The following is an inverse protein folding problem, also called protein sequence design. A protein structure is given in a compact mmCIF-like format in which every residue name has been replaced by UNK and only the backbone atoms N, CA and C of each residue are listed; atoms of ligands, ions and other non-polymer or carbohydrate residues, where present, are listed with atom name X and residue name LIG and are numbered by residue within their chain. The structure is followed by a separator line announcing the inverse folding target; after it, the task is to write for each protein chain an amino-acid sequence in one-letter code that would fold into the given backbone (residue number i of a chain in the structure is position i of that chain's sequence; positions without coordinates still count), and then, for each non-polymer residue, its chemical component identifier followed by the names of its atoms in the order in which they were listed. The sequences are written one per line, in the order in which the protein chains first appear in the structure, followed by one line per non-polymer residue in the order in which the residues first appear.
data_IF_542622969491
#
_entry.id   IF_542622969491
#
_cell.length_a   1.000
_cell.length_b   1.000
_cell.length_c   1.000
_cell.angle_alpha   90.00
_cell.angle_beta   90.00
_cell.angle_gamma   90.00
#
_symmetry.space_group_name_H-M   'P 1'
#
loop_
_entity.id
_entity.type
_entity.pdbx_description
1 polymer ?
#
# COMPACT_ATOMS: atom_id res chain seq x y z
N UNK A 1 -11.80 27.41 -2.78
CA UNK A 1 -12.23 26.74 -1.59
C UNK A 1 -11.39 27.03 -0.51
N UNK A 2 -11.93 27.25 0.68
CA UNK A 2 -11.85 28.14 2.04
C UNK A 2 -10.84 26.60 2.40
N UNK A 3 -9.64 27.58 3.17
CA UNK A 3 -8.96 26.51 4.33
C UNK A 3 -9.44 25.88 5.54
N UNK A 4 -10.25 24.63 4.84
CA UNK A 4 -10.68 23.37 5.51
C UNK A 4 -10.33 23.33 6.73
N UNK A 5 -9.65 23.92 7.75
CA UNK A 5 -8.37 23.22 8.80
C UNK A 5 -8.44 24.08 10.03
N UNK A 6 -9.65 24.48 10.41
CA UNK A 6 -9.95 24.85 11.69
C UNK A 6 -11.36 23.77 12.54
N UNK A 7 -11.08 23.79 13.80
CA UNK A 7 -11.92 23.28 14.50
C UNK A 7 -13.12 24.11 14.29
N UNK A 8 -14.34 23.76 13.69
CA UNK A 8 -15.75 24.57 13.83
C UNK A 8 -16.35 24.83 14.46
N UNK A 9 -17.22 25.38 15.01
CA UNK A 9 -18.33 25.14 16.12
C UNK A 9 -19.81 25.09 15.08
N UNK A 10 -20.81 24.19 15.25
CA UNK A 10 -22.20 23.82 15.33
C UNK A 10 -22.39 25.01 14.81
N UNK A 11 -22.82 26.65 14.78
CA UNK A 11 -22.69 27.21 14.02
C UNK A 11 -22.47 27.88 12.94
N UNK A 12 -20.65 27.23 12.94
CA UNK A 12 -20.11 27.90 11.59
C UNK A 12 -20.10 27.00 10.56
N UNK A 13 -20.59 25.73 10.71
CA UNK A 13 -20.87 24.76 9.67
C UNK A 13 -21.93 24.62 9.29
N UNK A 14 -23.04 24.69 9.85
CA UNK A 14 -24.04 25.39 9.86
C UNK A 14 -24.95 27.14 8.94
N UNK A 15 -23.84 27.24 9.38
CA UNK A 15 -24.09 29.08 8.53
C UNK A 15 -23.79 29.82 7.64
N UNK A 16 -23.57 28.57 6.49
CA UNK A 16 -23.22 29.00 5.19
C UNK A 16 -24.95 27.92 4.76
N UNK A 17 -25.50 27.32 5.09
CA UNK A 17 -26.96 26.51 5.00
C UNK A 17 -28.04 27.68 5.28
N UNK A 18 -27.75 28.64 5.88
CA UNK A 18 -28.55 29.47 6.78
C UNK A 18 -29.53 29.00 8.11
N UNK A 19 -29.11 27.94 8.22
CA UNK A 19 -29.50 26.86 9.86
C UNK A 19 -29.32 27.67 11.01
N UNK A 20 -30.27 28.00 11.62
CA UNK A 20 -30.39 27.94 13.19
C UNK A 20 -30.55 27.09 13.87
N UNK A 21 -30.31 27.42 15.25
CA UNK A 21 -30.35 26.59 16.49
C UNK A 21 -31.26 25.78 16.53
N UNK A 22 -33.00 26.52 16.53
CA UNK A 22 -34.05 25.82 16.32
C UNK A 22 -34.47 24.72 15.65
N UNK A 23 -33.97 25.56 13.93
CA UNK A 23 -33.87 24.66 13.03
C UNK A 23 -32.51 23.18 13.02
N UNK A 24 -32.12 23.14 13.10
CA UNK A 24 -31.19 22.34 13.81
C UNK A 24 -31.06 21.17 15.26
N UNK A 25 -32.11 21.61 16.16
CA UNK A 25 -32.98 21.00 16.96
C UNK A 25 -34.08 20.45 16.33
N UNK A 26 -34.95 20.63 15.20
CA UNK A 26 -35.87 20.35 15.06
C UNK A 26 -35.81 19.10 13.87
N UNK A 27 -34.47 19.72 12.89
CA UNK A 27 -33.85 18.38 11.75
C UNK A 27 -33.41 17.16 12.90
N UNK A 28 -32.65 17.35 13.61
CA UNK A 28 -31.74 16.52 14.24
C UNK A 28 -32.61 15.60 15.33
N UNK A 29 -33.92 16.36 15.72
CA UNK A 29 -34.98 15.88 16.98
C UNK A 29 -34.03 15.69 18.42
N UNK A 30 -32.92 16.34 18.30
CA UNK A 30 -32.25 16.62 19.88
C UNK A 30 -32.50 18.08 20.31
N UNK A 31 -33.17 18.04 21.85
CA UNK A 31 -33.40 18.96 22.64
C UNK A 31 -32.54 20.51 22.09
N UNK A 32 -33.29 21.52 22.44
CA UNK A 32 -32.42 22.45 21.83
C UNK A 32 -31.57 23.04 23.18
N UNK A 33 -32.03 22.76 24.39
CA UNK A 33 -30.63 22.68 25.54
C UNK A 33 -29.40 21.90 25.30
N UNK A 34 -29.43 20.80 24.21
CA UNK A 34 -28.50 19.95 23.72
C UNK A 34 -27.84 20.48 22.84
N UNK A 35 -28.65 21.20 22.03
CA UNK A 35 -27.73 22.44 20.05
C UNK A 35 -27.60 23.12 20.93
N UNK A 36 -27.92 23.78 22.14
CA UNK A 36 -27.39 25.48 22.76
C UNK A 36 -25.73 24.76 23.14
N UNK A 37 -25.77 24.10 23.90
CA UNK A 37 -24.40 23.36 24.73
C UNK A 37 -23.47 23.09 23.34
N UNK A 38 -23.88 22.70 22.39
CA UNK A 38 -22.78 21.85 21.59
C UNK A 38 -22.64 23.58 20.30
N UNK A 39 -23.77 24.65 20.38
CA UNK A 39 -24.00 25.42 18.99
C UNK A 39 -22.17 26.58 18.72
N UNK A 40 -21.76 26.71 20.25
CA UNK A 40 -20.61 27.83 19.46
C UNK A 40 -19.61 26.71 20.47
N UNK A 41 -19.37 25.37 20.85
CA UNK A 41 -18.23 25.24 21.13
C UNK A 41 -17.43 24.14 20.08
N UNK A 42 -16.40 24.56 19.78
CA UNK A 42 -15.66 24.07 18.96
C UNK A 42 -15.30 22.77 18.83
N UNK A 43 -15.47 22.38 20.54
CA UNK A 43 -14.57 20.89 20.49
C UNK A 43 -15.72 20.34 21.04
N UNK A 44 -16.97 20.68 20.21
CA UNK A 44 -18.57 19.69 20.23
C UNK A 44 -18.63 18.07 19.78
N UNK A 45 -17.53 17.77 19.18
CA UNK A 45 -17.60 16.62 18.79
C UNK A 45 -16.68 15.95 19.62
N UNK A 46 -16.47 16.05 20.75
CA UNK A 46 -15.89 15.33 21.64
C UNK A 46 -16.81 15.03 22.68
N UNK A 47 -17.51 16.02 23.07
CA UNK A 47 -18.52 15.75 23.95
C UNK A 47 -19.88 15.67 23.57
N UNK A 48 -20.39 15.58 22.53
CA UNK A 48 -21.81 15.06 21.85
C UNK A 48 -21.44 13.03 22.23
N UNK A 49 -23.56 12.97 22.03
CA UNK A 49 -22.98 11.12 22.65
C UNK A 49 -22.99 11.01 21.31
N UNK A 50 -22.56 9.55 20.92
CA UNK A 50 -22.92 8.67 19.69
C UNK A 50 -24.04 8.96 19.10
N UNK A 51 -24.95 9.05 19.34
CA UNK A 51 -26.56 8.68 19.28
C UNK A 51 -27.05 10.20 18.57
N UNK A 52 -26.62 11.45 19.52
CA UNK A 52 -26.47 12.32 19.24
C UNK A 52 -25.45 12.57 17.93
N UNK A 53 -24.76 12.63 17.50
CA UNK A 53 -23.86 12.78 16.38
C UNK A 53 -23.84 11.93 15.48
N UNK A 54 -24.76 10.87 15.71
CA UNK A 54 -25.63 10.24 14.32
C UNK A 54 -26.70 10.89 13.96
N UNK A 55 -27.70 11.73 14.98
CA UNK A 55 -28.48 11.87 14.59
C UNK A 55 -28.74 13.57 13.71
N UNK A 56 -27.33 14.14 14.45
CA UNK A 56 -26.92 15.35 13.70
C UNK A 56 -26.25 14.75 11.94
N UNK A 57 -25.52 13.79 12.02
CA UNK A 57 -25.24 13.54 10.96
C UNK A 57 -25.92 13.04 9.75
N UNK A 58 -27.19 12.59 10.30
CA UNK A 58 -28.45 11.76 9.45
C UNK A 58 -29.27 13.04 9.09
N UNK A 59 -28.83 14.71 9.46
CA UNK A 59 -30.25 15.53 9.63
C UNK A 59 -29.41 16.52 9.20
N UNK A 60 -28.48 17.40 9.15
CA UNK A 60 -27.88 18.19 8.90
C UNK A 60 -26.68 18.13 7.42
N UNK A 61 -26.75 18.61 6.83
CA UNK A 61 -25.84 18.42 5.56
C UNK A 61 -24.33 19.24 5.89
N UNK A 62 -23.21 18.63 5.51
CA UNK A 62 -21.81 19.24 6.45
C UNK A 62 -21.51 18.15 7.59
N UNK A 63 -22.11 17.83 8.42
CA UNK A 63 -21.63 17.42 9.59
C UNK A 63 -21.06 16.03 9.46
N UNK A 64 -21.95 15.06 8.85
CA UNK A 64 -21.08 14.01 8.21
C UNK A 64 -19.53 14.17 7.59
N UNK A 65 -19.32 15.12 6.54
CA UNK A 65 -18.23 15.70 6.35
C UNK A 65 -17.29 16.18 7.31
N UNK A 66 -17.70 17.17 7.70
CA UNK A 66 -16.78 17.74 8.83
C UNK A 66 -16.56 16.87 10.06
N UNK A 67 -17.22 16.13 10.24
CA UNK A 67 -16.88 14.74 11.41
C UNK A 67 -15.78 13.60 10.97
N UNK A 68 -16.27 13.40 9.67
CA UNK A 68 -15.23 12.45 9.11
C UNK A 68 -13.71 13.24 8.86
N UNK A 69 -14.09 14.26 8.66
CA UNK A 69 -12.58 15.23 8.27
C UNK A 69 -12.06 15.79 9.44
N UNK A 70 -12.22 15.83 10.77
CA UNK A 70 -12.31 16.29 12.42
C UNK A 70 -11.45 15.30 12.50
N UNK A 71 -11.62 13.88 11.99
CA UNK A 71 -11.69 12.55 12.90
C UNK A 71 -10.14 12.06 12.28
N UNK A 72 -10.06 12.47 11.01
CA UNK A 72 -9.25 12.50 10.22
C UNK A 72 -7.60 13.07 11.22
N UNK A 73 -8.02 14.20 10.82
CA UNK A 73 -7.08 15.51 11.64
C UNK A 73 -6.47 15.20 12.78
N UNK A 74 -7.79 14.80 13.84
CA UNK A 74 -7.62 14.86 15.32
C UNK A 74 -6.22 13.25 15.55
N UNK A 75 -6.73 12.25 14.66
CA UNK A 75 -5.93 10.78 14.59
C UNK A 75 -4.27 11.43 13.87
N UNK A 76 -4.39 11.95 12.63
CA UNK A 76 -3.08 12.87 12.37
C UNK A 76 -2.47 13.58 13.54
N UNK A 77 -3.02 14.71 14.22
CA UNK A 77 -1.81 15.61 15.14
C UNK A 77 -1.73 15.04 16.10
N UNK A 78 -2.14 13.78 16.74
CA UNK A 78 -2.00 13.06 17.90
C UNK A 78 -0.90 11.61 17.09
N UNK A 79 -1.15 11.43 15.94
CA UNK A 79 -0.12 10.30 15.46
C UNK A 79 1.15 10.96 15.52
N UNK A 80 1.06 12.26 14.51
CA UNK A 80 2.32 13.24 14.46
C UNK A 80 3.55 13.31 16.25
N UNK A 81 2.60 13.90 17.22
CA UNK A 81 2.92 13.82 18.37
C UNK A 81 3.91 12.45 18.84
N UNK A 82 3.34 11.92 18.85
CA UNK A 82 3.90 10.14 19.08
C UNK A 82 5.22 9.76 18.24
N UNK A 83 5.17 10.15 16.79
CA UNK A 83 5.80 9.90 15.81
C UNK A 83 7.09 10.97 16.21
N UNK A 84 7.07 12.32 16.53
CA UNK A 84 7.77 12.77 16.87
C UNK A 84 8.84 12.58 18.33
N UNK A 85 7.76 12.27 19.06
CA UNK A 85 8.72 11.49 20.71
C UNK A 85 9.77 10.32 20.01
N UNK A 86 9.50 9.53 19.11
CA UNK A 86 9.97 8.35 18.85
C UNK A 86 11.80 9.05 17.58
N UNK A 87 11.20 10.13 17.70
CA UNK A 87 12.37 10.38 16.48
C UNK A 87 12.03 10.29 15.17
N UNK A 88 10.97 10.05 14.56
CA UNK A 88 10.52 10.29 13.64
C UNK A 88 9.40 11.65 13.57
N UNK A 89 10.53 12.78 12.35
CA UNK A 89 9.88 13.74 11.83
C UNK A 89 9.34 13.46 10.77
N UNK A 90 7.95 13.98 10.78
CA UNK A 90 7.54 14.13 9.64
C UNK A 90 7.29 15.49 8.65
N UNK A 91 7.37 15.55 6.98
CA UNK A 91 7.22 16.34 6.64
C UNK A 91 5.32 16.35 5.86
N UNK A 92 5.19 17.96 6.93
CA UNK A 92 3.43 18.18 7.09
C UNK A 92 3.29 18.54 5.11
N UNK A 93 4.45 19.18 4.60
CA UNK A 93 3.57 19.90 3.29
C UNK A 93 3.91 18.61 2.26
N UNK A 94 4.40 17.35 2.68
CA UNK A 94 4.56 16.44 1.92
C UNK A 94 3.61 15.37 2.24
N UNK A 95 3.35 15.24 3.33
CA UNK A 95 1.88 14.44 3.70
C UNK A 95 0.64 15.11 3.45
N UNK A 96 0.29 16.35 3.24
CA UNK A 96 -0.93 16.98 2.88
C UNK A 96 -0.71 17.01 1.29
N UNK A 97 -0.18 17.08 0.58
CA UNK A 97 0.10 17.58 -0.63
C UNK A 97 0.24 15.91 -1.76
N UNK A 98 0.64 14.86 -0.56
CA UNK A 98 0.37 13.26 -1.61
C UNK A 98 -0.82 13.21 -2.21
N UNK A 99 -0.33 12.43 -3.18
CA UNK A 99 -1.31 11.84 -4.23
C UNK A 99 -2.05 10.35 -3.44
N UNK A 100 -1.71 10.04 -2.33
CA UNK A 100 -2.15 8.69 -1.92
C UNK A 100 -2.82 9.56 -0.79
N UNK A 101 -4.35 8.46 -0.74
CA UNK A 101 -5.54 8.68 0.34
C UNK A 101 -4.78 8.84 1.71
N UNK A 102 -5.10 9.69 2.60
CA UNK A 102 -4.38 10.15 3.47
C UNK A 102 -4.86 9.13 5.00
N UNK A 103 -6.13 8.27 4.87
CA UNK A 103 -5.81 6.73 5.87
C UNK A 103 -5.03 6.11 5.38
N UNK A 104 -4.68 5.84 4.14
CA UNK A 104 -3.20 5.04 3.93
C UNK A 104 -1.70 5.22 4.69
N UNK A 105 -2.03 6.82 4.59
CA UNK A 105 -0.67 7.85 4.68
C UNK A 105 -0.75 7.35 6.29
N UNK A 106 -1.92 8.00 6.86
CA UNK A 106 -1.88 7.83 8.33
C UNK A 106 -1.94 6.75 8.72
N UNK A 107 -2.15 5.21 8.32
CA UNK A 107 -1.99 3.95 8.83
C UNK A 107 -0.48 3.51 8.18
N UNK A 108 0.44 3.70 7.30
CA UNK A 108 1.57 3.57 7.29
C UNK A 108 3.01 4.41 8.42
N UNK A 109 1.76 5.59 8.57
CA UNK A 109 3.06 6.23 10.05
C UNK A 109 2.53 5.49 11.13
N UNK A 110 1.93 5.52 11.60
CA UNK A 110 1.12 4.51 12.31
C UNK A 110 2.30 2.83 12.41
N UNK A 111 1.82 2.42 11.30
CA UNK A 111 2.85 0.99 11.19
C UNK A 111 4.42 0.96 12.00
N UNK A 112 4.69 2.45 10.99
CA UNK A 112 6.09 2.92 11.25
C UNK A 112 6.56 2.86 12.95
N UNK A 113 5.87 3.97 13.79
CA UNK A 113 5.43 4.55 14.79
C UNK A 113 5.22 3.04 15.76
N UNK A 114 4.62 1.75 15.28
CA UNK A 114 4.64 0.53 16.03
C UNK A 114 6.17 -0.21 16.15
N UNK A 115 6.77 -0.09 14.59
CA UNK A 115 7.75 -0.57 14.36
C UNK A 115 9.09 -0.11 15.11
N UNK A 116 8.95 0.91 15.70
CA UNK A 116 10.28 1.85 16.13
C UNK A 116 9.97 1.51 17.51
N UNK A 117 8.94 1.46 17.91
CA UNK A 117 8.36 1.02 19.39
C UNK A 117 8.81 -0.05 20.10
N UNK A 118 8.88 -1.01 18.96
CA UNK A 118 9.36 -2.90 19.19
C UNK A 118 8.03 -3.06 19.82
N UNK A 119 6.78 -2.93 19.08
CA UNK A 119 5.47 -3.34 20.10
C UNK A 119 5.45 -4.92 19.68
N UNK A 120 4.60 -5.96 20.25
CA UNK A 120 4.50 -6.85 20.50
C UNK A 120 4.36 -7.22 18.69
N UNK A 121 4.87 -8.17 18.58
CA UNK A 121 4.71 -8.93 17.28
C UNK A 121 4.15 -9.21 16.62
N UNK A 122 2.76 -9.48 17.35
CA UNK A 122 0.91 -9.94 16.51
C UNK A 122 0.44 -8.49 16.29
N UNK A 123 0.59 -7.46 17.19
CA UNK A 123 -0.14 -6.61 17.06
C UNK A 123 0.51 -5.72 15.61
N UNK A 124 1.89 -6.10 15.69
CA UNK A 124 2.91 -5.27 14.46
C UNK A 124 2.38 -5.83 13.21
N UNK A 125 2.12 -7.37 12.96
CA UNK A 125 2.21 -7.99 12.06
C UNK A 125 0.33 -8.02 11.43
N UNK A 126 -0.19 -7.57 12.53
CA UNK A 126 -1.59 -7.58 12.20
C UNK A 126 -1.71 -6.21 10.97
N UNK A 127 -1.43 -5.22 11.79
CA UNK A 127 -0.93 -4.21 10.82
C UNK A 127 -0.64 -4.01 9.50
N UNK A 128 0.81 -4.58 9.88
CA UNK A 128 1.66 -4.51 8.32
C UNK A 128 1.25 -5.61 7.54
N UNK A 129 0.49 -6.76 7.42
CA UNK A 129 -0.44 -7.19 6.98
C UNK A 129 -1.33 -6.76 5.90
N UNK A 130 -1.79 -5.23 6.64
CA UNK A 130 -2.91 -4.36 5.60
C UNK A 130 -2.16 -3.83 4.62
N UNK A 131 -0.94 -3.68 4.42
CA UNK A 131 -0.40 -3.12 3.34
C UNK A 131 0.21 -4.08 2.08
N UNK A 132 -0.60 -5.39 2.27
CA UNK A 132 -0.98 -6.30 1.03
C UNK A 132 -1.73 -5.50 -0.07
N UNK A 133 -1.64 -4.61 -0.72
CA UNK A 133 -2.72 -3.88 -1.68
C UNK A 133 -1.94 -2.65 -2.15
N UNK A 134 -2.21 -2.38 -3.53
CA UNK A 134 -1.92 -1.29 -4.39
C UNK A 134 -1.40 0.13 -3.54
N UNK A 135 -2.35 0.92 -3.06
CA UNK A 135 -2.43 2.42 -2.34
C UNK A 135 -1.90 1.60 -1.29
N UNK A 136 -1.99 1.38 -0.43
CA UNK A 136 -1.02 0.99 0.90
C UNK A 136 0.26 0.37 1.05
N UNK A 137 0.92 -0.57 -0.59
CA UNK A 137 1.93 -0.24 -0.17
C UNK A 137 2.57 0.61 -0.98
N UNK A 138 2.15 1.79 -1.59
CA UNK A 138 2.64 2.97 -2.20
C UNK A 138 2.69 4.10 -0.94
N UNK A 139 1.82 3.98 0.33
CA UNK A 139 1.89 4.53 1.24
C UNK A 139 3.12 4.37 2.41
N UNK A 140 3.65 2.92 2.42
CA UNK A 140 4.61 2.72 2.93
C UNK A 140 5.63 2.96 2.39
N UNK A 141 5.71 2.88 1.18
CA UNK A 141 7.09 2.90 0.23
C UNK A 141 7.38 4.58 0.55
N UNK A 142 6.38 5.73 0.60
CA UNK A 142 6.57 6.77 0.83
C UNK A 142 6.99 7.35 2.11
N UNK A 143 6.72 6.36 2.95
CA UNK A 143 7.36 5.92 4.74
C UNK A 143 9.10 5.84 4.72
N UNK A 144 8.85 4.88 4.02
CA UNK A 144 10.16 4.40 3.54
C UNK A 144 11.47 5.13 2.97
N UNK A 145 10.66 6.00 1.66
CA UNK A 145 11.91 6.93 0.65
C UNK A 145 12.27 7.91 1.62
N UNK A 146 13.66 7.59 1.27
CA UNK A 146 15.09 8.76 1.23
C UNK A 146 15.07 10.16 -0.09
N UNK A 147 14.63 9.39 -0.95
CA UNK A 147 14.43 10.18 -2.35
C UNK A 147 13.71 12.01 -1.80
N UNK A 148 14.71 12.73 -2.26
CA UNK A 148 14.39 13.99 -1.76
C UNK A 148 12.71 14.60 -2.48
N UNK A 149 11.60 15.23 -1.46
CA UNK A 149 11.00 15.42 -2.25
C UNK A 149 9.57 14.55 -2.31
N UNK A 150 10.07 13.26 -2.29
CA UNK A 150 8.88 12.01 -2.69
C UNK A 150 8.61 11.61 -1.05
N UNK A 151 10.09 10.86 0.01
CA UNK A 151 9.64 11.03 1.14
C UNK A 151 8.38 11.36 2.40
N UNK A 152 7.75 10.78 2.96
CA UNK A 152 6.83 11.60 3.87
C UNK A 152 7.37 12.02 5.56
N UNK A 153 8.35 10.85 5.73
CA UNK A 153 9.31 11.07 6.54
C UNK A 153 10.49 11.55 6.14
N UNK A 154 11.46 12.75 6.72
CA UNK A 154 12.14 13.80 6.91
C UNK A 154 13.77 13.02 7.13
N UNK A 155 13.37 11.75 7.70
CA UNK A 155 14.54 11.16 7.91
C UNK A 155 14.31 9.48 8.23
N UNK A 156 14.07 9.07 7.40
CA UNK A 156 13.46 7.61 7.52
C UNK A 156 14.51 6.46 7.86
N UNK A 157 15.65 6.77 8.66
CA UNK A 157 16.88 5.50 9.13
C UNK A 157 16.39 4.97 10.25
N UNK A 158 15.82 5.56 11.28
CA UNK A 158 15.42 4.80 12.38
C UNK A 158 14.52 3.89 11.74
N UNK A 159 13.83 3.66 11.15
CA UNK A 159 12.69 3.18 10.48
C UNK A 159 13.33 2.33 9.98
N UNK A 160 14.27 2.34 9.28
CA UNK A 160 14.47 1.29 8.20
C UNK A 160 15.51 0.24 9.22
N UNK A 161 16.41 0.95 10.54
CA UNK A 161 17.00 0.19 11.06
C UNK A 161 16.19 -1.09 12.28
N UNK A 162 15.13 0.38 12.61
CA UNK A 162 14.05 -0.99 13.41
C UNK A 162 13.33 -2.05 12.43
N UNK A 163 13.40 -1.81 11.14
CA UNK A 163 12.57 -2.83 10.45
C UNK A 163 13.61 -4.05 10.01
N UNK A 164 14.69 -4.03 10.04
CA UNK A 164 16.13 -5.02 9.84
C UNK A 164 16.15 -5.70 11.32
N UNK A 165 15.74 -5.27 12.18
CA UNK A 165 15.92 -6.30 13.40
C UNK A 165 14.82 -6.55 13.75
N UNK A 166 13.39 -5.84 13.11
CA UNK A 166 12.21 -6.96 13.13
C UNK A 166 11.88 -8.05 12.48
N UNK A 167 12.09 -8.12 11.20
CA UNK A 167 12.22 -8.74 10.00
C UNK A 167 12.49 -10.43 10.59
N UNK A 168 13.74 -10.68 11.21
CA UNK A 168 13.91 -12.17 11.54
C UNK A 168 13.22 -12.74 12.72
N UNK A 169 12.83 -11.41 14.15
CA UNK A 169 11.79 -11.92 15.23
C UNK A 169 10.43 -12.01 14.16
N UNK A 170 9.54 -11.56 13.27
CA UNK A 170 8.55 -11.71 12.60
C UNK A 170 8.61 -13.46 12.22
N UNK A 171 9.71 -13.65 11.11
CA UNK A 171 10.35 -14.88 10.67
C UNK A 171 9.86 -15.91 11.95
N UNK A 172 11.00 -15.80 13.30
CA UNK A 172 10.73 -17.09 14.03
C UNK A 172 9.32 -17.19 14.49
N UNK A 173 8.32 -16.35 14.19
CA UNK A 173 7.07 -16.38 15.33
C UNK A 173 5.84 -16.14 13.73
N UNK A 174 5.92 -16.36 12.88
CA UNK A 174 4.91 -16.76 11.59
C UNK A 174 4.28 -17.86 11.72
N UNK A 175 3.09 -17.87 12.71
CA UNK A 175 2.14 -18.96 12.36
C UNK A 175 0.98 -18.62 12.13
N UNK A 176 0.91 -17.27 11.54
CA UNK A 176 -0.52 -16.86 10.92
C UNK A 176 -0.25 -16.17 9.95
N UNK A 177 -1.11 -16.42 9.16
CA UNK A 177 -1.23 -15.53 7.19
C UNK A 177 -0.58 -14.42 7.58
N UNK A 178 -1.44 -13.35 8.47
CA UNK A 178 -0.83 -12.14 8.56
C UNK A 178 0.43 -12.10 9.19
N UNK A 179 1.13 -12.90 9.86
CA UNK A 179 2.14 -12.88 10.12
C UNK A 179 3.52 -13.28 8.11
N UNK A 180 2.85 -14.11 7.94
CA UNK A 180 3.79 -13.79 6.88
C UNK A 180 3.57 -12.83 5.68
N UNK A 181 2.45 -13.18 5.72
CA UNK A 181 2.08 -11.47 4.82
C UNK A 181 2.93 -9.85 5.34
N UNK A 182 2.97 -10.00 6.67
CA UNK A 182 3.81 -8.69 6.85
C UNK A 182 5.39 -9.09 6.93
N UNK A 183 6.00 -9.93 7.20
CA UNK A 183 7.16 -10.40 6.89
C UNK A 183 7.78 -10.52 5.49
N UNK A 184 6.76 -10.82 4.16
CA UNK A 184 7.27 -10.40 2.97
C UNK A 184 7.06 -8.73 2.69
N UNK A 185 5.91 -7.84 3.26
CA UNK A 185 5.64 -6.67 3.09
C UNK A 185 7.20 -5.64 3.72
N UNK A 186 7.24 -6.10 5.00
CA UNK A 186 8.92 -5.59 5.41
C UNK A 186 9.86 -6.10 4.90
N UNK A 187 10.19 -7.39 4.06
CA UNK A 187 11.07 -7.56 3.64
C UNK A 187 11.18 -7.00 2.03
N UNK A 188 10.43 -6.77 1.56
CA UNK A 188 9.82 -5.67 0.28
C UNK A 188 10.45 -4.17 0.98
N UNK A 189 10.02 -3.76 1.63
CA UNK A 189 10.28 -2.48 1.82
C UNK A 189 11.87 -2.08 2.10
N UNK A 190 12.01 -2.82 2.75
CA UNK A 190 14.13 -3.11 3.37
C UNK A 190 14.56 -2.95 1.67
N UNK A 191 14.09 -4.16 1.43
CA UNK A 191 14.97 -4.69 0.23
C UNK A 191 15.14 -3.52 -1.09
N UNK A 192 14.41 -2.48 -0.89
CA UNK A 192 13.83 -1.91 -2.25
C UNK A 192 14.85 -0.22 -1.64
N UNK A 193 14.93 -0.12 -0.28
CA UNK A 193 15.87 1.17 0.26
C UNK A 193 17.20 0.26 1.34
N UNK A 194 17.79 -0.76 0.73
CA UNK A 194 18.69 -0.90 1.67
C UNK A 194 19.68 -1.64 0.46
N UNK A 195 20.79 -0.45 0.18
CA UNK A 195 21.60 -1.24 -0.80
C UNK A 195 22.78 -2.62 -0.34
N UNK A 196 21.90 -3.57 -1.19
CA UNK A 196 23.11 -4.85 -0.82
C UNK A 196 22.77 -5.23 0.42
N UNK A 197 21.65 -5.22 1.07
CA UNK A 197 21.10 -6.53 1.66
C UNK A 197 21.78 -7.53 1.55
N UNK A 198 22.65 -8.35 1.21
CA UNK A 198 22.24 -10.48 1.58
C UNK A 198 21.38 -10.53 1.54
N UNK A 199 20.75 -10.93 0.64
CA UNK A 199 19.35 -11.92 1.26
C UNK A 199 19.43 -12.58 2.06
N UNK A 200 20.09 -12.88 3.17
CA UNK A 200 19.98 -13.61 4.72
C UNK A 200 18.82 -13.32 5.40
N UNK A 201 18.01 -12.94 5.34
CA UNK A 201 16.70 -12.56 6.52
C UNK A 201 16.22 -13.91 6.84
N UNK A 202 16.93 -14.97 7.13
CA UNK A 202 17.18 -16.16 7.94
C UNK A 202 15.91 -17.16 7.33
N UNK A 203 16.28 -17.57 6.03
CA UNK A 203 15.66 -18.59 5.35
C UNK A 203 15.19 -20.24 6.51
N UNK A 204 14.87 -20.36 7.97
CA UNK A 204 14.61 -21.43 8.40
C UNK A 204 13.14 -21.25 8.49
N UNK A 205 12.06 -21.76 7.49
CA UNK A 205 10.77 -21.99 7.92
C UNK A 205 10.00 -23.17 6.79
N UNK A 206 8.87 -23.40 6.56
CA UNK A 206 8.21 -24.17 6.07
C UNK A 206 8.17 -23.56 4.46
N UNK A 207 8.52 -24.65 3.63
CA UNK A 207 8.50 -23.87 2.28
C UNK A 207 7.88 -22.91 1.16
N UNK A 208 6.76 -22.95 2.00
CA UNK A 208 5.62 -22.03 1.22
C UNK A 208 6.53 -20.31 2.12
N UNK A 209 5.97 -20.44 3.30
CA UNK A 209 6.40 -18.93 3.98
C UNK A 209 7.92 -18.69 3.61
N UNK A 210 8.37 -19.71 3.18
CA UNK A 210 10.50 -19.05 3.05
C UNK A 210 9.91 -18.59 1.30
N UNK A 211 9.66 -19.52 0.74
CA UNK A 211 9.42 -18.73 -0.50
C UNK A 211 8.54 -17.62 -0.69
N UNK A 212 7.63 -17.21 -0.02
CA UNK A 212 6.92 -15.78 0.23
C UNK A 212 7.87 -14.69 0.87
N UNK A 213 8.83 -14.92 1.59
CA UNK A 213 9.61 -14.20 2.28
C UNK A 213 10.64 -13.60 1.25
N UNK A 214 11.37 -15.03 0.74
CA UNK A 214 12.31 -14.68 -0.40
C UNK A 214 11.65 -13.57 -1.84
N UNK A 215 10.45 -13.93 -2.30
CA UNK A 215 9.57 -13.36 -3.40
C UNK A 215 9.72 -12.02 -2.99
N UNK A 216 9.84 -11.33 -1.83
CA UNK A 216 9.47 -9.83 -0.87
C UNK A 216 10.81 -9.40 -1.37
N UNK A 217 11.72 -9.66 -0.76
CA UNK A 217 12.91 -9.78 -0.84
C UNK A 217 13.41 -9.15 -2.18
N UNK A 218 13.66 -10.34 -3.18
CA UNK A 218 13.56 -10.17 -4.69
C UNK A 218 12.96 -9.25 -5.72
N UNK A 219 11.79 -9.07 -5.62
CA UNK A 219 11.14 -8.03 -5.86
C UNK A 219 11.53 -6.55 -5.52
N UNK A 220 11.48 -6.60 -4.07
CA UNK A 220 12.38 -5.10 -3.51
C UNK A 220 13.55 -4.69 -3.77
N UNK A 221 14.17 -6.03 -4.00
CA UNK A 221 15.83 -5.64 -5.01
C UNK A 221 15.94 -5.46 -6.44
N UNK A 222 14.68 -5.94 -7.09
CA UNK A 222 14.87 -5.52 -8.53
C UNK A 222 13.89 -4.85 -8.89
N UNK A 223 13.41 -3.75 -7.90
CA UNK A 223 12.78 -2.32 -7.84
C UNK A 223 14.17 -1.72 -7.92
N UNK A 224 14.96 -1.80 -6.84
CA UNK A 224 15.89 -0.63 -6.31
C UNK A 224 17.17 -0.82 -7.16
N UNK A 225 17.30 -2.45 -7.65
CA UNK A 225 18.91 -2.76 -8.50
C UNK A 225 18.47 -3.17 -9.88
N UNK A 226 19.41 -2.24 -10.88
CA UNK A 226 19.36 -2.52 -11.79
C UNK A 226 19.75 -4.45 -12.45
N UNK A 227 19.99 -4.97 -11.85
CA UNK A 227 20.57 -6.56 -11.44
C UNK A 227 19.69 -7.82 -12.08
N UNK A 228 20.13 -7.55 -13.73
CA UNK A 228 19.13 -8.32 -14.77
C UNK A 228 19.66 -10.00 -14.41
N UNK A 229 20.73 -10.61 -13.48
CA UNK A 229 21.38 -11.37 -13.23
C UNK A 229 20.29 -12.15 -11.95
N UNK A 230 20.52 -10.95 -10.81
CA UNK A 230 19.11 -11.83 -9.86
C UNK A 230 17.70 -11.84 -10.64
N UNK A 231 17.46 -11.11 -12.04
CA UNK A 231 15.91 -11.54 -12.64
C UNK A 231 16.14 -12.52 -13.32
N UNK A 232 17.17 -12.77 -13.94
CA UNK A 232 17.78 -14.60 -14.23
C UNK A 232 17.65 -15.77 -13.22
N UNK A 233 18.03 -15.43 -12.10
CA UNK A 233 18.23 -16.34 -11.21
C UNK A 233 17.07 -17.05 -10.66
N UNK A 234 16.18 -15.87 -10.55
CA UNK A 234 14.57 -15.85 -9.85
C UNK A 234 14.03 -16.84 -10.84
N UNK A 235 14.00 -16.40 -12.17
CA UNK A 235 13.66 -17.06 -13.29
C UNK A 235 13.56 -18.49 -13.18
N UNK A 236 14.81 -18.91 -13.39
CA UNK A 236 15.39 -20.74 -12.70
C UNK A 236 15.11 -21.31 -11.64
N UNK A 237 14.45 -20.30 -10.80
CA UNK A 237 14.20 -21.15 -9.62
C UNK A 237 12.84 -21.23 -9.23
N UNK A 238 12.42 -20.54 -10.26
CA UNK A 238 10.67 -20.45 -10.10
C UNK A 238 10.09 -21.64 -11.58
N UNK A 239 11.37 -21.73 -12.18
CA UNK A 239 10.95 -22.98 -13.58
C UNK A 239 11.24 -24.42 -12.73
N UNK A 240 12.51 -24.82 -11.80
CA UNK A 240 12.24 -25.49 -11.02
C UNK A 240 11.75 -26.01 -9.82
N UNK A 241 11.17 -24.85 -9.24
CA UNK A 241 10.33 -25.00 -7.75
C UNK A 241 8.97 -24.83 -7.96
N UNK A 242 8.01 -25.46 -8.15
CA UNK A 242 6.58 -25.52 -8.66
C UNK A 242 5.82 -24.41 -7.15
N UNK A 243 6.13 -24.31 -6.02
CA UNK A 243 5.91 -23.46 -4.98
C UNK A 243 6.18 -22.48 -5.25
N UNK A 244 7.32 -21.76 -5.73
CA UNK A 244 7.72 -20.59 -6.29
C UNK A 244 6.46 -20.01 -7.18
N UNK A 245 6.47 -21.05 -8.17
CA UNK A 245 5.74 -20.22 -9.52
C UNK A 245 4.21 -20.36 -9.13
N UNK A 246 3.54 -21.10 -8.27
CA UNK A 246 2.47 -20.70 -7.89
C UNK A 246 2.31 -19.80 -7.11
N UNK A 247 2.81 -19.08 -6.65
CA UNK A 247 3.08 -17.89 -5.34
C UNK A 247 2.99 -17.10 -6.28
N UNK A 248 3.55 -16.62 -7.60
CA UNK A 248 4.20 -15.61 -8.43
C UNK A 248 3.01 -15.50 -9.14
N UNK A 249 2.22 -16.78 -9.40
CA UNK A 249 0.72 -16.38 -9.79
C UNK A 249 -0.27 -16.13 -9.50
N UNK A 250 -0.26 -16.32 -7.95
CA UNK A 250 -0.79 -16.18 -6.78
C UNK A 250 -0.81 -14.52 -6.41
N UNK A 251 0.39 -13.92 -6.38
CA UNK A 251 0.72 -12.85 -5.81
C UNK A 251 0.08 -11.42 -6.40
N UNK A 252 0.51 -11.23 -7.47
CA UNK A 252 -0.21 -9.84 -8.13
C UNK A 252 -1.73 -10.46 -8.49
N UNK A 253 -2.50 -10.92 -8.75
CA UNK A 253 -4.05 -10.76 -8.73
C UNK A 253 -4.69 -10.35 -7.18
N UNK A 254 -3.92 -11.18 -6.20
CA UNK A 254 -4.41 -10.51 -4.87
C UNK A 254 -4.08 -9.21 -4.25
N UNK A 255 -2.80 -8.43 -4.78
CA UNK A 255 -1.88 -7.51 -4.63
C UNK A 255 -3.27 -6.38 -5.05
N UNK A 256 -3.30 -6.24 -6.74
CA UNK A 256 -4.05 -5.81 -7.29
C UNK A 256 -5.79 -6.02 -6.84
N UNK A 257 -6.02 -6.69 -5.95
CA UNK A 257 -7.66 -7.16 -5.90
C UNK A 257 -8.67 -7.95 -7.09
N UNK A 258 -7.99 -8.78 -7.97
CA UNK A 258 -8.41 -9.55 -8.66
C UNK A 258 -9.16 -10.81 -8.64
N UNK A 259 -7.81 -11.33 -7.32
CA UNK A 259 -8.02 -12.31 -6.56
C UNK A 259 -8.31 -11.87 -4.94
N UNK A 260 -8.85 -13.30 -4.46
CA UNK A 260 -9.21 -12.98 -3.15
C UNK A 260 -7.88 -13.94 -2.05
N UNK A 261 -7.35 -13.25 -0.88
CA UNK A 261 -6.44 -13.53 -0.32
C UNK A 261 -6.51 -14.76 0.01
N UNK A 262 -5.71 -15.80 0.00
CA UNK A 262 -5.85 -17.15 1.01
C UNK A 262 -4.29 -17.51 1.33
N UNK A 263 -4.46 -18.39 2.28
CA UNK A 263 -3.34 -19.05 3.28
C UNK A 263 -2.74 -19.99 2.42
N UNK A 264 -3.26 -20.67 1.65
CA UNK A 264 -2.38 -21.59 0.73
C UNK A 264 -2.10 -21.27 -0.68
N UNK A 265 -2.27 -19.77 -0.66
CA UNK A 265 -1.58 -19.84 -2.12
C UNK A 265 -2.26 -19.79 -3.60
N UNK A 266 -3.62 -19.95 -3.28
CA UNK A 266 -4.85 -20.62 -3.99
C UNK A 266 -5.57 -19.79 -4.86
N UNK A 267 -5.33 -19.95 -6.25
CA UNK A 267 -6.57 -18.76 -7.22
C UNK A 267 -7.66 -19.84 -7.63
N UNK A 268 -8.61 -19.08 -8.08
CA UNK A 268 -9.76 -19.72 -8.60
C UNK A 268 -9.76 -20.26 -10.17
N UNK A 269 -10.13 -21.33 -10.46
CA UNK A 269 -9.98 -21.74 -12.04
C UNK A 269 -9.77 -20.56 -13.29
N UNK A 270 -10.84 -19.75 -13.45
CA UNK A 270 -10.86 -18.41 -14.17
C UNK A 270 -10.30 -17.32 -13.48
N UNK A 271 -9.63 -16.31 -13.58
CA UNK A 271 -9.82 -15.34 -12.89
C UNK A 271 -9.44 -14.14 -13.96
N UNK A 272 -10.53 -13.03 -13.90
CA UNK A 272 -9.59 -11.54 -14.74
C UNK A 272 -9.32 -10.99 -14.18
N UNK A 273 -7.64 -10.70 -15.09
CA UNK A 273 -7.09 -10.08 -14.55
C UNK A 273 -6.74 -8.04 -14.92
N UNK A 274 -7.60 -8.21 -14.70
CA UNK A 274 -8.13 -6.35 -14.96
C UNK A 274 -7.22 -5.33 -14.38
N UNK A 275 -7.19 -5.40 -12.72
CA UNK A 275 -6.80 -4.66 -12.16
C UNK A 275 -4.65 -4.88 -12.32
N UNK A 276 -4.79 -6.28 -12.47
CA UNK A 276 -3.50 -6.42 -12.75
C UNK A 276 -2.81 -6.38 -13.56
N UNK A 277 -3.60 -6.04 -15.01
CA UNK A 277 -2.99 -5.75 -16.33
C UNK A 277 -2.80 -4.42 -16.29
N UNK A 278 -3.81 -3.57 -15.94
CA UNK A 278 -3.30 -1.98 -15.61
C UNK A 278 -2.09 -1.39 -14.45
N UNK A 279 -1.78 -2.30 -13.69
CA UNK A 279 -0.54 -2.34 -12.47
C UNK A 279 0.68 -3.27 -13.36
N UNK A 280 0.59 -3.86 -14.10
CA UNK A 280 1.35 -4.37 -15.00
C UNK A 280 2.10 -3.23 -16.23
N UNK A 281 1.03 -3.08 -16.64
CA UNK A 281 1.04 -1.49 -17.86
C UNK A 281 1.69 -0.26 -17.36
N UNK A 282 1.71 -0.24 -15.71
CA UNK A 282 2.43 0.83 -15.12
C UNK A 282 3.79 0.39 -14.84
N UNK A 283 3.77 -0.69 -14.39
CA UNK A 283 5.09 -1.01 -14.01
C UNK A 283 6.02 -1.50 -15.12
N UNK A 284 6.00 -1.89 -16.06
CA UNK A 284 6.45 -1.60 -17.49
C UNK A 284 7.27 -0.27 -17.96
N UNK A 285 6.49 0.81 -17.58
CA UNK A 285 6.58 2.15 -17.74
C UNK A 285 7.47 2.87 -16.76
N UNK A 286 7.50 2.23 -15.28
CA UNK A 286 8.09 3.20 -14.33
C UNK A 286 9.31 2.45 -13.77
N UNK A 287 9.60 0.91 -13.48
CA UNK A 287 10.36 0.28 -13.00
C UNK A 287 11.48 0.30 -14.63
N UNK A 288 12.75 -0.12 -13.73
CA UNK A 288 13.74 -0.05 -14.22
C UNK A 288 14.15 -1.18 -15.05
N UNK A 289 15.36 -1.72 -15.67
CA UNK A 289 15.75 -2.68 -17.10
C UNK A 289 15.44 -3.83 -16.42
N UNK A 290 16.04 -4.31 -14.97
CA UNK A 290 15.69 -5.48 -14.17
C UNK A 290 14.75 -6.24 -13.45
N UNK A 291 13.99 -5.15 -13.17
CA UNK A 291 12.22 -5.43 -12.92
C UNK A 291 11.83 -5.61 -14.06
N UNK A 292 11.29 -4.82 -15.32
CA UNK A 292 11.10 -5.26 -16.87
C UNK A 292 11.31 -6.18 -17.41
N UNK A 293 12.85 -6.65 -17.44
CA UNK A 293 13.19 -7.78 -17.48
C UNK A 293 12.69 -9.36 -17.03
N UNK A 294 12.41 -8.93 -15.74
CA UNK A 294 11.62 -10.15 -14.72
C UNK A 294 9.80 -9.98 -15.05
N UNK A 295 9.12 -8.95 -15.63
CA UNK A 295 7.87 -8.92 -15.95
C UNK A 295 7.99 -9.51 -17.33
N UNK A 296 8.95 -9.65 -18.28
CA UNK A 296 8.91 -10.41 -19.22
C UNK A 296 9.14 -11.53 -20.08
N UNK A 297 9.80 -12.12 -18.91
CA UNK A 297 10.82 -13.41 -18.56
C UNK A 297 10.26 -14.12 -18.29
N UNK A 298 9.17 -13.70 -16.98
CA UNK A 298 8.47 -14.58 -15.73
C UNK A 298 7.36 -14.26 -15.78
N UNK A 299 6.77 -12.86 -15.35
CA UNK A 299 5.19 -12.89 -15.37
C UNK A 299 4.27 -12.81 -16.12
N UNK A 300 4.65 -12.08 -16.88
CA UNK A 300 3.79 -11.75 -17.82
C UNK A 300 3.43 -13.30 -18.73
N UNK A 301 4.40 -14.11 -19.06
CA UNK A 301 4.07 -15.17 -19.45
C UNK A 301 2.83 -15.86 -18.52
N UNK A 302 3.36 -16.17 -17.05
CA UNK A 302 2.38 -16.79 -16.55
C UNK A 302 0.79 -16.10 -15.94
N UNK A 303 1.07 -15.17 -16.14
CA UNK A 303 -0.47 -14.44 -16.02
C UNK A 303 -1.48 -14.63 -17.41
N UNK A 304 -0.69 -14.89 -18.47
CA UNK A 304 -1.13 -15.56 -19.92
C UNK A 304 -1.60 -16.53 -19.91
N UNK A 305 -1.20 -17.72 -19.28
CA UNK A 305 -1.60 -18.54 -18.91
C UNK A 305 -2.71 -19.20 -17.88
N UNK A 306 -2.95 -17.94 -17.26
CA UNK A 306 -4.20 -17.70 -16.34
C UNK A 306 -5.46 -17.01 -17.41
N UNK A 307 -5.84 -16.11 -17.82
CA UNK A 307 -6.14 -14.52 -18.25
C UNK A 307 -5.44 -15.00 -19.97
N UNK A 308 -5.40 -15.61 -20.78
CA UNK A 308 -5.28 -15.32 -22.26
C UNK A 308 -5.34 -13.78 -23.00
N UNK A 309 -6.80 -13.11 -22.18
CA UNK A 309 -7.24 -12.07 -22.39
C UNK A 309 -6.38 -10.97 -22.07
N UNK A 310 -5.55 -11.05 -20.61
CA UNK A 310 -4.78 -10.34 -20.00
C UNK A 310 -5.60 -9.06 -19.59
N UNK A 311 -6.85 -9.30 -19.08
CA UNK A 311 -7.89 -8.47 -18.46
C UNK A 311 -8.72 -7.45 -19.35
N UNK A 312 -8.46 -7.70 -20.55
CA UNK A 312 -9.12 -7.46 -21.83
C UNK A 312 -8.02 -6.30 -22.33
N UNK A 313 -6.73 -6.27 -22.02
CA UNK A 313 -5.93 -5.77 -22.44
C UNK A 313 -4.42 -6.10 -23.47
N UNK A 314 -4.61 -6.63 -23.89
CA UNK A 314 -3.50 -7.53 -24.94
C UNK A 314 -2.91 -6.25 -26.01
N UNK A 315 -3.95 -5.54 -26.64
CA UNK A 315 -3.01 -4.77 -27.30
C UNK A 315 -2.38 -3.24 -26.64
N UNK A 316 -2.71 -3.10 -25.49
CA UNK A 316 -2.07 -2.23 -24.27
C UNK A 316 -0.68 -2.96 -24.14
N UNK A 317 -0.87 -4.27 -24.08
CA UNK A 317 0.36 -4.84 -23.50
C UNK A 317 1.66 -4.89 -24.27
N UNK A 318 1.24 -5.49 -25.84
CA UNK A 318 2.10 -5.44 -26.88
C UNK A 318 2.58 -3.79 -26.91
N UNK A 319 1.76 -2.87 -27.38
CA UNK A 319 2.03 -1.23 -27.72
C UNK A 319 3.74 -1.19 -26.47
N UNK A 320 2.50 -1.18 -25.03
CA UNK A 320 3.76 -1.03 -23.86
C UNK A 320 5.47 -1.84 -24.10
N UNK A 321 4.92 -2.86 -24.32
CA UNK A 321 6.11 -3.89 -24.59
C UNK A 321 7.41 -3.22 -25.33
N UNK A 322 6.36 -2.66 -26.77
CA UNK A 322 7.27 -2.65 -27.83
C UNK A 322 8.15 -1.42 -27.43
N UNK A 323 7.26 -0.01 -27.11
CA UNK A 323 8.08 1.00 -27.01
C UNK A 323 9.21 0.76 -25.70
N UNK A 324 8.92 0.15 -24.46
CA UNK A 324 9.73 -0.16 -23.27
C UNK A 324 11.16 -1.07 -24.20
N UNK A 325 10.72 -1.75 -24.94
CA UNK A 325 12.25 -2.78 -25.56
C UNK A 325 12.87 -2.03 -26.49
N UNK A 326 12.23 -0.94 -27.29
CA UNK A 326 13.24 -0.11 -27.90
C UNK A 326 14.01 0.90 -27.07
N UNK A 327 13.67 1.15 -25.54
CA UNK A 327 15.00 1.66 -24.98
C UNK A 327 15.97 1.19 -24.33
N UNK A 328 15.54 0.12 -23.60
CA UNK A 328 16.68 -1.23 -23.21
C UNK A 328 17.91 -1.09 -24.19
N UNK A 329 18.94 -1.42 -23.06
CA UNK A 329 20.25 -1.43 -23.71
C UNK A 329 20.62 -3.11 -23.99
N UNK A 330 20.18 -3.78 -22.81
CA UNK A 330 20.59 -5.22 -22.73
C UNK A 330 19.96 -6.04 -24.16
N UNK A 331 20.86 -6.58 -24.35
CA UNK A 331 20.60 -7.83 -25.68
C UNK A 331 19.27 -8.48 -25.08
N UNK A 332 20.09 -9.24 -24.23
CA UNK A 332 18.71 -10.28 -23.32
C UNK A 332 17.59 -9.72 -22.96
N UNK A 333 17.52 -8.73 -22.55
CA UNK A 333 15.86 -8.17 -22.28
C UNK A 333 15.08 -7.90 -23.50
N UNK A 334 15.82 -7.31 -25.04
CA UNK A 334 15.37 -6.98 -26.07
C UNK A 334 14.66 -7.95 -26.79
N UNK A 335 15.80 -9.15 -26.88
CA UNK A 335 15.35 -10.58 -27.29
C UNK A 335 14.42 -11.26 -26.03
N UNK A 336 14.31 -11.47 -25.08
CA UNK A 336 13.24 -11.71 -24.80
C UNK A 336 11.68 -11.28 -24.90
N UNK A 337 11.59 -9.44 -24.48
CA UNK A 337 10.84 -8.84 -25.16
C UNK A 337 10.13 -9.00 -26.66
N UNK A 338 11.15 -9.25 -27.56
CA UNK A 338 10.64 -9.21 -28.54
C UNK A 338 9.96 -10.72 -29.38
N UNK A 339 10.60 -11.76 -28.44
CA UNK A 339 9.67 -12.85 -28.25
C UNK A 339 8.01 -13.03 -27.61
N UNK A 340 8.14 -12.60 -26.92
CA UNK A 340 6.82 -12.73 -26.00
C UNK A 340 5.96 -11.61 -27.30
N UNK A 341 6.14 -10.62 -27.55
CA UNK A 341 5.40 -9.69 -28.56
C UNK A 341 4.98 -10.29 -29.43
N UNK A 342 6.14 -11.45 -30.59
CA UNK A 342 6.03 -12.04 -31.49
C UNK A 342 5.16 -13.44 -30.98
N UNK A 343 4.82 -13.65 -29.89
CA UNK A 343 3.41 -14.46 -29.34
C UNK A 343 2.42 -14.08 -29.24
N UNK A 344 2.34 -12.79 -28.43
CA UNK A 344 1.02 -11.62 -28.38
C UNK A 344 0.55 -11.35 -29.48
N UNK A 345 1.30 -11.44 -30.50
CA UNK A 345 0.74 -10.91 -31.58
C UNK A 345 0.06 -12.03 -32.59
N UNK A 346 0.38 -13.32 -31.98
CA UNK A 346 -0.18 -14.64 -32.43
C UNK A 346 -1.33 -15.28 -31.55
N UNK A 347 -1.85 -14.34 -30.69
CA UNK A 347 -2.86 -14.48 -29.98
C UNK A 347 -4.03 -13.39 -30.46
N UNK A 348 -3.70 -12.55 -31.06
CA UNK A 348 -4.49 -11.29 -31.22
C UNK A 348 -5.03 -11.62 -32.90
#
# INVERSE_FOLDING_TARGET
MTPDGEPKSLSEITKDMGLNMSDVAAFSGLDESTVFRLWDNVEWLDRVSGRSLQSLMSSIPGIAEYSQAHSVRKRRDVLLGHLRAEGLLVDLEALENSPVPQPHLLNALEAALCIVRGEPTQKTSSFIARFWGREQDRALELVYSDEPGRGILRDPQILRESSIDLAPRLNRKTYSFHSILAVNVISHQVSKVSDGIEADLGTEGPARQTAFTTRGVIMGSLISSNDIELAEKYHRELNATPVYRALEEWAFPTYTRDGRLSSDFTLPSRLSLRNTATEVLREIAVYNDAYFYYLVSTYIPLALNRDLAFGGKLAELIQALELRGIDCQDRRIRQTCNTLVRRLKSIV
#
